data_IF_573351339173
#
_entry.id   IF_573351339173
#
_cell.length_a   1.000
_cell.length_b   1.000
_cell.length_c   1.000
_cell.angle_alpha   90.00
_cell.angle_beta   90.00
_cell.angle_gamma   90.00
#
_symmetry.space_group_name_H-M   'P 1'
#
loop_
_entity.id
_entity.type
_entity.pdbx_description
1 polymer ?
#
# COMPACT_ATOMS: atom_id res chain seq x y z
N UNK A 1 -70.61 21.09 -35.39
CA UNK A 1 -70.49 21.07 -33.68
C UNK A 1 -69.18 20.12 -33.42
N UNK A 2 -68.01 20.35 -32.96
CA UNK A 2 -66.75 19.10 -32.86
C UNK A 2 -66.96 18.63 -31.34
N UNK A 3 -65.76 17.88 -31.74
CA UNK A 3 -65.18 16.81 -30.60
C UNK A 3 -65.85 15.24 -30.71
N UNK A 4 -64.71 14.53 -31.12
CA UNK A 4 -63.11 14.63 -30.64
C UNK A 4 -62.52 13.28 -30.90
N UNK A 5 -61.35 13.38 -31.10
CA UNK A 5 -59.92 12.45 -31.74
C UNK A 5 -59.63 11.90 -29.99
N UNK A 6 -59.44 10.63 -29.95
CA UNK A 6 -58.52 10.20 -28.88
C UNK A 6 -57.70 9.51 -29.29
N UNK A 7 -56.54 9.52 -29.33
CA UNK A 7 -55.45 8.80 -29.31
C UNK A 7 -54.94 7.11 -27.99
N UNK A 8 -54.36 6.51 -28.86
CA UNK A 8 -54.01 5.36 -27.83
C UNK A 8 -52.59 4.63 -28.75
N UNK A 9 -52.03 5.20 -28.13
CA UNK A 9 -50.34 4.46 -28.48
C UNK A 9 -50.50 3.11 -27.08
N UNK A 10 -49.19 2.70 -27.82
CA UNK A 10 -48.42 1.62 -27.62
C UNK A 10 -48.76 0.74 -26.36
N UNK A 11 -48.80 -0.33 -27.22
CA UNK A 11 -48.77 -1.48 -25.74
C UNK A 11 -47.50 -2.74 -26.60
N UNK A 12 -46.70 -2.88 -27.45
CA UNK A 12 -45.79 -3.43 -27.91
C UNK A 12 -44.49 -3.70 -27.50
N UNK A 13 -44.04 -2.93 -25.99
CA UNK A 13 -42.65 -3.00 -25.50
C UNK A 13 -42.31 -4.41 -24.72
N UNK A 14 -43.96 -4.64 -23.52
CA UNK A 14 -43.08 -5.64 -22.82
C UNK A 14 -43.52 -7.34 -23.47
N UNK A 15 -43.85 -7.63 -24.25
CA UNK A 15 -44.11 -9.13 -25.00
C UNK A 15 -42.86 -9.27 -25.38
N UNK A 16 -41.57 -8.83 -26.06
CA UNK A 16 -40.31 -8.41 -26.86
C UNK A 16 -39.45 -8.40 -25.88
N UNK A 17 -39.06 -8.54 -24.61
CA UNK A 17 -37.96 -8.39 -23.48
C UNK A 17 -38.58 -9.48 -22.83
N UNK A 18 -39.33 -10.87 -22.66
CA UNK A 18 -39.62 -12.15 -22.34
C UNK A 18 -38.77 -12.82 -23.06
N UNK A 19 -38.47 -12.79 -24.39
CA UNK A 19 -37.81 -13.66 -25.24
C UNK A 19 -36.57 -13.35 -25.46
N UNK A 20 -35.29 -12.07 -24.62
CA UNK A 20 -34.56 -12.71 -25.13
C UNK A 20 -33.24 -13.00 -23.71
N UNK A 21 -33.79 -13.61 -22.83
CA UNK A 21 -33.30 -14.14 -21.75
C UNK A 21 -32.54 -15.23 -21.96
N UNK A 22 -33.11 -16.18 -22.93
CA UNK A 22 -32.75 -17.74 -23.00
C UNK A 22 -31.38 -18.21 -24.01
N UNK A 23 -30.22 -17.17 -24.04
CA UNK A 23 -29.17 -17.66 -24.65
C UNK A 23 -28.01 -17.34 -24.38
N UNK A 24 -27.93 -17.81 -22.79
CA UNK A 24 -26.33 -17.75 -22.52
C UNK A 24 -26.09 -18.71 -21.28
N UNK A 25 -26.19 -20.07 -22.19
CA UNK A 25 -25.56 -21.28 -20.94
C UNK A 25 -24.28 -21.09 -20.34
N UNK A 26 -23.76 -20.11 -19.64
CA UNK A 26 -22.56 -20.23 -18.48
C UNK A 26 -23.53 -19.24 -17.40
N UNK A 27 -24.16 -20.56 -16.45
CA UNK A 27 -24.81 -20.08 -15.68
C UNK A 27 -23.78 -18.85 -14.41
N UNK A 28 -23.72 -17.41 -14.62
CA UNK A 28 -22.52 -17.26 -14.00
C UNK A 28 -23.70 -16.50 -12.55
N UNK A 29 -23.45 -17.45 -11.64
CA UNK A 29 -24.38 -17.13 -10.06
C UNK A 29 -23.74 -15.61 -9.86
N UNK A 30 -25.32 -14.90 -9.85
CA UNK A 30 -25.14 -13.54 -9.09
C UNK A 30 -25.32 -13.37 -7.40
N UNK A 31 -23.89 -13.01 -6.76
CA UNK A 31 -23.96 -12.83 -5.90
C UNK A 31 -23.78 -11.42 -5.15
N UNK A 32 -24.84 -11.40 -4.17
CA UNK A 32 -24.44 -9.99 -3.76
C UNK A 32 -23.27 -9.72 -2.84
N UNK A 33 -22.68 -8.40 -2.42
CA UNK A 33 -20.76 -8.36 -1.59
C UNK A 33 -21.73 -8.91 -0.70
N UNK A 34 -22.69 -8.77 0.36
CA UNK A 34 -22.99 -9.22 1.49
C UNK A 34 -23.12 -10.56 1.77
N UNK A 35 -23.75 -10.99 0.77
CA UNK A 35 -23.41 -12.91 0.49
C UNK A 35 -22.43 -13.15 0.37
N UNK A 36 -21.46 -12.58 -0.44
CA UNK A 36 -19.95 -13.60 -0.41
C UNK A 36 -19.09 -13.18 0.60
N UNK A 37 -19.81 -12.19 1.65
CA UNK A 37 -18.98 -11.46 2.44
C UNK A 37 -19.42 -12.60 4.27
N UNK A 38 -20.27 -13.07 4.35
CA UNK A 38 -21.05 -14.04 4.89
C UNK A 38 -20.53 -15.66 4.26
N UNK A 39 -20.04 -16.17 3.52
CA UNK A 39 -19.77 -16.91 2.83
C UNK A 39 -18.35 -17.11 3.60
N UNK A 40 -17.65 -16.37 2.79
CA UNK A 40 -16.22 -16.34 3.13
C UNK A 40 -15.69 -16.06 4.96
N UNK A 41 -16.77 -15.17 5.08
CA UNK A 41 -16.77 -15.67 6.70
C UNK A 41 -16.65 -17.13 7.25
N UNK A 42 -17.94 -17.82 6.98
CA UNK A 42 -18.24 -19.36 7.15
C UNK A 42 -17.13 -20.06 6.86
N UNK A 43 -16.67 -19.68 5.61
CA UNK A 43 -15.95 -20.56 4.77
C UNK A 43 -14.45 -20.55 5.70
N UNK A 44 -13.64 -19.65 6.34
CA UNK A 44 -12.80 -19.00 7.03
C UNK A 44 -13.22 -19.74 8.75
N UNK A 45 -14.22 -20.17 9.03
CA UNK A 45 -14.12 -20.36 10.82
C UNK A 45 -14.35 -22.10 10.25
N UNK A 46 -15.17 -22.71 9.52
CA UNK A 46 -15.27 -23.57 9.08
C UNK A 46 -14.44 -24.96 8.74
N UNK A 47 -13.72 -24.51 7.51
CA UNK A 47 -12.74 -25.20 6.72
C UNK A 47 -11.53 -25.82 7.83
N UNK A 48 -11.25 -26.94 7.89
CA UNK A 48 -10.14 -27.56 8.21
C UNK A 48 -8.43 -27.20 7.76
N UNK A 49 -8.12 -26.81 8.61
CA UNK A 49 -5.86 -26.57 8.44
C UNK A 49 -5.47 -27.42 8.46
N UNK A 50 -4.66 -28.04 7.66
CA UNK A 50 -3.80 -29.03 8.52
C UNK A 50 -2.53 -28.97 7.60
N UNK A 51 -1.66 -29.77 8.35
CA UNK A 51 -0.09 -30.28 7.37
C UNK A 51 -0.56 -30.85 6.21
N UNK A 52 -0.18 -31.04 5.27
CA UNK A 52 -0.49 -31.84 4.13
C UNK A 52 0.63 -32.25 3.39
N UNK A 53 0.95 -33.54 2.62
CA UNK A 53 1.83 -33.53 1.81
C UNK A 53 1.58 -33.99 0.59
N UNK A 54 1.99 -33.10 -0.68
CA UNK A 54 1.53 -33.67 -2.02
C UNK A 54 2.45 -34.75 -2.13
N UNK A 55 0.87 -36.11 -2.56
CA UNK A 55 1.86 -37.52 -3.00
C UNK A 55 2.37 -37.35 -4.14
N UNK A 56 2.62 -36.47 -5.48
CA UNK A 56 3.29 -36.41 -6.61
C UNK A 56 4.84 -35.79 -5.98
N UNK A 57 4.81 -34.89 -5.86
CA UNK A 57 6.09 -34.01 -5.39
C UNK A 57 6.91 -34.34 -3.98
N UNK A 58 5.87 -34.45 -3.02
CA UNK A 58 6.73 -35.18 -2.03
C UNK A 58 6.64 -33.97 -0.94
N UNK A 59 6.88 -32.65 -1.31
CA UNK A 59 6.28 -31.34 -0.97
C UNK A 59 5.65 -31.29 0.06
N UNK A 60 5.95 -30.58 1.17
CA UNK A 60 4.81 -30.68 2.40
C UNK A 60 4.53 -29.36 2.29
N UNK A 61 2.99 -29.00 2.84
CA UNK A 61 2.35 -27.53 3.00
C UNK A 61 1.63 -27.54 4.27
N UNK A 62 1.76 -26.37 4.90
CA UNK A 62 1.30 -26.45 6.40
C UNK A 62 0.17 -25.50 5.95
N UNK A 63 -0.72 -25.54 7.24
CA UNK A 63 -1.92 -25.05 7.67
C UNK A 63 -2.67 -24.96 6.31
N UNK A 64 -3.03 -26.15 5.57
CA UNK A 64 -3.84 -25.85 4.07
C UNK A 64 -5.29 -26.53 4.28
N UNK A 65 -5.84 -26.23 3.06
CA UNK A 65 -7.03 -26.87 3.13
C UNK A 65 -7.44 -27.69 1.90
N UNK A 66 -8.22 -28.77 1.31
CA UNK A 66 -8.49 -29.18 0.28
C UNK A 66 -9.66 -28.50 -0.66
N UNK A 67 -9.32 -28.25 -2.15
CA UNK A 67 -10.30 -28.18 -2.67
C UNK A 67 -11.95 -28.55 -2.72
N UNK A 68 -11.87 -29.79 -2.50
CA UNK A 68 -13.17 -30.38 -2.16
C UNK A 68 -13.60 -30.60 -1.05
N UNK A 69 -12.88 -30.05 -0.43
CA UNK A 69 -13.23 -29.69 1.11
C UNK A 69 -14.28 -28.29 0.74
N UNK A 70 -13.28 -27.40 0.51
CA UNK A 70 -13.82 -26.05 0.61
C UNK A 70 -15.00 -25.96 -0.47
N UNK A 71 -15.06 -26.78 -1.34
CA UNK A 71 -16.31 -26.69 -2.49
C UNK A 71 -17.46 -27.67 -1.37
N UNK A 72 -17.41 -28.71 -1.04
CA UNK A 72 -18.40 -29.26 0.32
C UNK A 72 -18.52 -28.20 0.99
N UNK A 73 -18.13 -27.42 2.37
CA UNK A 73 -18.42 -26.81 2.92
C UNK A 73 -19.55 -25.43 2.30
N UNK A 74 -18.87 -24.81 1.20
CA UNK A 74 -19.35 -24.20 0.59
C UNK A 74 -20.75 -24.30 -0.06
N UNK A 75 -21.09 -25.69 -0.79
CA UNK A 75 -22.27 -26.17 -1.26
C UNK A 75 -23.30 -26.06 -0.13
N UNK A 76 -22.68 -26.46 1.40
CA UNK A 76 -23.40 -26.82 2.73
C UNK A 76 -24.16 -25.28 2.79
N UNK A 77 -22.98 -24.35 3.26
CA UNK A 77 -22.98 -23.06 4.04
C UNK A 77 -24.40 -22.33 3.14
N UNK A 78 -23.96 -21.99 1.96
CA UNK A 78 -24.42 -21.15 0.33
C UNK A 78 -25.92 -21.85 -0.08
N UNK A 79 -26.44 -23.45 0.60
CA UNK A 79 -27.44 -24.05 0.15
C UNK A 79 -27.45 -23.78 -1.43
N UNK A 80 -26.43 -24.31 -1.99
CA UNK A 80 -26.34 -24.23 -3.33
C UNK A 80 -26.49 -25.80 -3.99
N UNK A 81 -27.59 -26.08 -5.17
CA UNK A 81 -28.10 -27.07 -5.66
C UNK A 81 -27.25 -28.02 -6.17
N UNK A 82 -26.08 -27.82 -6.52
CA UNK A 82 -24.38 -28.52 -6.85
C UNK A 82 -23.59 -27.73 -6.68
N UNK A 83 -22.73 -28.82 -6.62
CA UNK A 83 -21.10 -28.37 -6.53
C UNK A 83 -20.69 -27.93 -7.33
N UNK A 84 -20.85 -27.84 -8.72
CA UNK A 84 -20.63 -26.96 -9.69
C UNK A 84 -21.13 -25.65 -9.24
N UNK A 85 -22.35 -24.94 -8.33
CA UNK A 85 -22.57 -23.44 -8.44
C UNK A 85 -21.27 -23.10 -7.30
N UNK A 86 -21.50 -24.22 -6.15
CA UNK A 86 -21.14 -24.09 -5.37
C UNK A 86 -19.20 -23.80 -5.33
N UNK A 87 -18.54 -24.64 -6.42
CA UNK A 87 -17.01 -24.40 -7.43
C UNK A 87 -17.22 -22.78 -7.75
N UNK A 88 -18.53 -22.10 -8.47
CA UNK A 88 -18.15 -21.28 -9.27
C UNK A 88 -17.93 -19.92 -8.25
N UNK A 89 -19.02 -19.95 -6.60
CA UNK A 89 -18.93 -19.18 -5.55
C UNK A 89 -17.18 -19.25 -5.18
N UNK A 90 -16.95 -20.21 -4.87
CA UNK A 90 -15.63 -20.39 -4.48
C UNK A 90 -14.60 -19.44 -5.38
N UNK A 91 -14.99 -19.82 -6.71
CA UNK A 91 -13.57 -19.12 -7.46
C UNK A 91 -14.21 -17.32 -7.39
N UNK A 92 -15.59 -16.98 -7.38
CA UNK A 92 -15.66 -15.60 -6.87
C UNK A 92 -15.07 -15.15 -5.75
N UNK A 93 -15.30 -16.14 -4.42
CA UNK A 93 -14.38 -16.00 -3.01
C UNK A 93 -12.64 -15.57 -3.46
N UNK A 94 -11.94 -16.62 -4.22
CA UNK A 94 -10.97 -16.84 -4.70
C UNK A 94 -10.87 -15.18 -5.24
N UNK A 95 -11.27 -15.09 -6.53
CA UNK A 95 -10.97 -13.93 -7.78
C UNK A 95 -11.38 -12.48 -6.82
N UNK A 96 -12.14 -12.41 -6.45
CA UNK A 96 -13.03 -11.00 -6.37
C UNK A 96 -12.71 -10.68 -4.82
N UNK A 97 -12.25 -11.46 -3.84
CA UNK A 97 -12.43 -11.14 -2.54
C UNK A 97 -10.40 -11.54 -2.68
N UNK A 98 -10.07 -11.93 -3.19
CA UNK A 98 -8.64 -12.86 -3.35
C UNK A 98 -8.55 -13.48 -1.64
N UNK A 99 -9.16 -14.24 -1.13
CA UNK A 99 -9.48 -15.02 0.25
C UNK A 99 -8.60 -15.94 0.37
N UNK A 100 -8.40 -16.81 -0.81
CA UNK A 100 -7.38 -17.46 -0.48
C UNK A 100 -6.64 -17.85 -1.70
N UNK A 101 -5.48 -18.66 -2.00
CA UNK A 101 -4.70 -19.25 -3.02
C UNK A 101 -4.04 -20.50 -3.32
N UNK A 102 -3.71 -21.16 -4.55
CA UNK A 102 -3.26 -22.42 -4.66
C UNK A 102 -2.19 -22.19 -4.80
N UNK A 103 -1.58 -23.14 -3.32
CA UNK A 103 -0.52 -23.66 -3.05
C UNK A 103 0.46 -24.33 -3.73
N UNK A 104 -0.33 -25.26 -4.82
CA UNK A 104 0.72 -26.26 -5.34
C UNK A 104 0.28 -26.61 -6.81
N UNK A 105 -0.07 -25.39 -7.25
CA UNK A 105 -0.52 -24.99 -8.56
C UNK A 105 0.69 -25.27 -9.87
N UNK A 106 0.72 -25.47 -10.88
CA UNK A 106 1.72 -25.74 -12.11
C UNK A 106 2.21 -24.05 -12.92
N UNK A 107 2.78 -23.87 -12.43
CA UNK A 107 3.39 -22.48 -13.14
C UNK A 107 2.82 -22.50 -14.62
N UNK A 108 2.51 -23.58 -15.78
CA UNK A 108 2.45 -23.69 -17.29
C UNK A 108 1.19 -23.61 -17.46
N UNK A 109 0.18 -23.67 -16.28
CA UNK A 109 -1.66 -24.13 -16.32
C UNK A 109 -1.98 -22.97 -15.61
N UNK A 110 -2.54 -22.11 -16.31
CA UNK A 110 -3.40 -20.67 -16.16
C UNK A 110 -4.79 -21.37 -14.83
N UNK A 111 -5.29 -22.69 -15.19
CA UNK A 111 -6.81 -22.84 -14.72
C UNK A 111 -6.43 -23.62 -13.26
N UNK A 112 -5.00 -24.31 -13.19
CA UNK A 112 -5.09 -24.72 -12.13
C UNK A 112 -4.58 -23.59 -10.52
N UNK A 113 -4.54 -22.18 -11.17
CA UNK A 113 -4.75 -20.94 -10.39
C UNK A 113 -6.37 -20.94 -9.51
N UNK A 114 -6.94 -21.16 -10.27
CA UNK A 114 -8.57 -20.83 -9.20
C UNK A 114 -8.57 -22.48 -8.81
N UNK A 115 -9.89 -22.56 -7.76
CA UNK A 115 -10.21 -23.24 -7.22
C UNK A 115 -10.84 -24.42 -7.96
N UNK A 116 -10.48 -25.56 -7.47
CA UNK A 116 -10.48 -26.62 -7.99
C UNK A 116 -11.12 -27.76 -7.02
N UNK A 117 -12.46 -28.55 -7.23
CA UNK A 117 -13.33 -29.33 -7.10
C UNK A 117 -12.24 -30.53 -6.50
N UNK A 118 -11.18 -30.75 -6.50
CA UNK A 118 -10.05 -32.22 -6.04
C UNK A 118 -9.21 -32.01 -5.52
N UNK A 119 -9.25 -33.26 -4.22
CA UNK A 119 -8.21 -33.35 -2.70
C UNK A 119 -6.58 -33.29 -3.35
N UNK A 120 -6.44 -33.18 -4.33
CA UNK A 120 -5.22 -32.76 -5.15
C UNK A 120 -4.35 -31.30 -4.91
N UNK A 121 -5.23 -30.44 -5.01
CA UNK A 121 -5.13 -29.35 -4.56
C UNK A 121 -5.53 -28.76 -3.49
N UNK A 122 -4.13 -28.05 -3.02
CA UNK A 122 -4.42 -27.42 -1.86
C UNK A 122 -3.89 -25.85 -1.70
N UNK A 123 -4.84 -25.25 -0.64
CA UNK A 123 -5.29 -23.95 -0.91
C UNK A 123 -4.99 -23.56 0.64
N UNK A 124 -4.79 -22.18 0.85
CA UNK A 124 -4.23 -21.56 2.03
C UNK A 124 -5.27 -20.16 2.06
N UNK A 125 -5.79 -20.13 3.09
CA UNK A 125 -6.10 -18.89 3.32
C UNK A 125 -5.19 -17.40 3.11
N UNK A 126 -5.82 -16.36 2.56
CA UNK A 126 -4.74 -15.62 2.58
C UNK A 126 -5.22 -14.47 3.58
N UNK A 127 -3.95 -14.93 4.79
CA UNK A 127 -4.14 -14.29 5.92
C UNK A 127 -4.49 -12.84 5.99
N UNK A 128 -5.56 -12.33 6.50
CA UNK A 128 -6.14 -10.70 6.99
C UNK A 128 -5.23 -9.61 6.29
N UNK A 129 -4.17 -10.04 5.76
CA UNK A 129 -3.00 -8.83 5.26
C UNK A 129 -3.20 -8.42 3.74
N UNK A 130 -4.01 -9.17 2.42
CA UNK A 130 -3.64 -9.17 1.51
C UNK A 130 -5.07 -9.07 0.15
N UNK A 131 -6.21 -9.39 1.47
CA UNK A 131 -7.51 -9.51 0.02
C UNK A 131 -7.83 -8.18 0.06
N UNK A 132 -8.86 -7.36 1.05
CA UNK A 132 -9.37 -5.84 0.91
C UNK A 132 -8.25 -5.15 0.94
N UNK A 133 -7.11 -5.35 0.93
CA UNK A 133 -6.15 -4.21 1.47
C UNK A 133 -4.99 -4.22 0.41
N UNK A 134 -5.40 -4.84 -0.93
CA UNK A 134 -4.15 -4.71 -1.75
C UNK A 134 -3.95 -2.74 -2.77
N UNK A 135 -5.52 -2.26 -3.27
CA UNK A 135 -5.73 -1.51 -3.27
C UNK A 135 -5.35 -0.36 -2.97
N UNK A 136 -5.86 -0.51 -1.01
CA UNK A 136 -5.74 1.03 -0.56
C UNK A 136 -4.52 0.31 0.18
N UNK A 137 -3.80 -0.26 0.34
CA UNK A 137 -3.09 -0.61 1.57
C UNK A 137 -1.31 -0.91 0.63
N UNK A 138 -1.33 -1.23 -0.94
CA UNK A 138 -0.06 -0.63 -1.33
C UNK A 138 -0.38 0.61 -1.48
N UNK A 139 -1.72 1.63 -1.56
CA UNK A 139 -1.96 2.63 -1.62
C UNK A 139 -1.14 3.42 -0.50
N UNK A 140 -1.98 3.06 1.01
CA UNK A 140 -1.41 3.63 2.05
C UNK A 140 -0.15 2.75 2.21
N UNK A 141 0.45 2.11 1.99
CA UNK A 141 2.35 1.51 2.28
C UNK A 141 2.88 2.13 1.09
N UNK A 142 2.18 2.64 0.23
CA UNK A 142 2.83 4.02 -1.01
C UNK A 142 3.03 5.22 -0.32
N UNK A 143 1.64 5.31 -0.01
CA UNK A 143 1.65 6.80 0.94
C UNK A 143 2.31 6.99 2.03
N UNK A 144 2.20 6.01 2.55
CA UNK A 144 3.48 6.40 4.19
C UNK A 144 4.82 6.14 3.76
N UNK A 145 4.98 5.36 2.24
CA UNK A 145 6.26 5.67 1.88
C UNK A 145 6.94 6.60 1.05
N UNK A 146 6.37 7.21 0.52
CA UNK A 146 6.11 8.42 0.03
C UNK A 146 6.38 9.95 1.08
N UNK A 147 5.44 9.51 2.31
CA UNK A 147 5.27 10.06 3.13
C UNK A 147 7.08 10.29 3.94
N UNK A 148 7.46 9.05 3.76
CA UNK A 148 8.91 8.82 4.67
C UNK A 148 10.09 8.99 3.37
N UNK A 149 9.89 9.02 2.42
CA UNK A 149 10.84 9.52 1.42
C UNK A 149 10.91 10.73 1.16
N UNK A 150 9.29 11.84 1.53
CA UNK A 150 9.76 13.03 1.42
C UNK A 150 10.59 13.46 2.91
N UNK A 151 10.51 13.59 4.03
CA UNK A 151 10.95 13.39 5.19
C UNK A 151 12.02 12.98 5.09
N UNK A 152 12.60 11.64 4.83
CA UNK A 152 14.05 11.86 4.55
C UNK A 152 14.74 12.88 3.50
N UNK A 153 14.36 12.92 2.51
CA UNK A 153 14.31 14.03 1.54
C UNK A 153 14.80 15.31 1.93
N UNK A 154 13.98 15.98 3.12
CA UNK A 154 14.38 16.90 3.26
C UNK A 154 14.76 17.40 4.61
N UNK A 155 15.29 16.29 5.18
CA UNK A 155 15.46 15.97 6.93
C UNK A 155 16.94 15.33 6.31
N UNK A 156 17.34 15.01 6.03
CA UNK A 156 18.93 14.24 5.61
C UNK A 156 19.43 15.06 5.70
N UNK A 157 20.84 15.36 6.49
CA UNK A 157 22.40 16.36 7.05
C UNK A 157 22.61 16.00 5.23
N UNK A 158 22.65 17.21 4.30
CA UNK A 158 23.37 17.35 3.26
C UNK A 158 24.38 18.46 3.71
N UNK A 159 25.77 18.16 3.43
CA UNK A 159 26.95 18.61 3.39
C UNK A 159 28.24 18.38 3.07
N UNK A 160 28.91 19.26 2.72
CA UNK A 160 30.32 18.69 2.55
C UNK A 160 31.27 17.86 3.42
N UNK A 161 31.55 17.16 3.35
CA UNK A 161 32.26 15.84 4.44
C UNK A 161 33.58 15.86 3.53
N UNK A 162 34.69 15.72 4.49
CA UNK A 162 36.71 15.02 4.25
C UNK A 162 36.79 13.71 4.78
N UNK A 163 37.31 13.11 3.85
CA UNK A 163 37.38 11.74 4.72
C UNK A 163 38.94 11.31 3.65
N UNK A 164 39.76 11.34 4.47
CA UNK A 164 40.81 11.12 3.90
C UNK A 164 41.76 11.44 3.02
N UNK A 165 41.77 12.45 3.36
CA UNK A 165 42.09 13.90 2.49
C UNK A 165 41.28 14.35 1.30
N UNK A 166 40.08 13.42 1.30
CA UNK A 166 39.47 14.09 -0.02
C UNK A 166 38.05 14.62 0.70
N UNK A 167 37.62 15.66 -0.28
CA UNK A 167 36.29 16.15 -0.26
C UNK A 167 35.10 15.80 -0.54
N UNK A 168 34.23 15.26 -0.11
CA UNK A 168 32.84 14.82 -0.61
C UNK A 168 31.90 15.70 -0.89
N UNK A 169 31.31 16.34 -1.65
CA UNK A 169 30.59 17.80 -1.58
C UNK A 169 29.00 17.33 -1.63
N UNK A 170 28.39 17.68 -1.13
CA UNK A 170 26.63 17.67 -0.95
C UNK A 170 26.72 15.94 -0.65
N UNK A 171 26.71 15.46 0.66
CA UNK A 171 26.68 14.28 0.92
C UNK A 171 26.31 14.27 1.61
N UNK A 172 25.46 12.96 2.06
CA UNK A 172 25.12 12.61 3.56
C UNK A 172 25.95 11.06 4.41
N UNK A 173 25.57 10.77 5.30
CA UNK A 173 26.45 9.80 5.76
C UNK A 173 25.03 9.06 6.33
N UNK A 174 25.34 7.63 6.22
CA UNK A 174 24.31 6.07 6.08
C UNK A 174 23.95 6.28 7.81
N UNK A 175 24.63 6.46 8.88
CA UNK A 175 24.21 6.56 10.00
C UNK A 175 23.25 7.95 10.41
N UNK A 176 23.91 8.80 10.04
CA UNK A 176 23.30 10.02 10.45
C UNK A 176 21.48 9.70 10.12
N UNK A 177 21.26 9.58 8.44
CA UNK A 177 20.45 8.85 8.00
C UNK A 177 19.67 8.05 9.10
N UNK A 178 20.38 7.00 9.09
CA UNK A 178 19.54 6.08 9.76
C UNK A 178 19.00 6.83 11.28
N UNK A 179 19.78 7.66 12.07
CA UNK A 179 19.72 8.45 12.84
C UNK A 179 18.60 9.31 13.30
N UNK A 180 18.08 9.84 11.88
CA UNK A 180 16.93 10.35 10.90
C UNK A 180 15.84 9.79 11.45
N UNK A 181 16.00 8.67 10.98
CA UNK A 181 14.79 8.10 10.38
C UNK A 181 14.18 7.37 11.63
N UNK A 182 15.05 7.09 12.67
CA UNK A 182 14.91 6.84 14.28
C UNK A 182 14.14 7.87 14.46
N UNK A 183 14.70 9.35 14.92
CA UNK A 183 13.94 10.33 15.82
C UNK A 183 13.06 10.93 14.90
N UNK A 184 12.37 10.42 13.73
CA UNK A 184 10.89 10.73 12.72
C UNK A 184 9.82 9.78 12.98
N UNK A 185 10.52 8.59 14.00
CA UNK A 185 9.60 7.01 13.57
C UNK A 185 9.46 6.63 12.82
N UNK A 186 9.82 6.71 11.82
CA UNK A 186 9.80 5.85 10.44
C UNK A 186 9.88 4.33 10.51
N UNK A 187 10.53 4.04 11.56
CA UNK A 187 10.71 3.05 11.95
C UNK A 187 10.70 2.46 13.70
N UNK A 188 10.69 0.70 13.84
CA UNK A 188 10.60 0.83 15.43
C UNK A 188 12.52 0.40 15.47
N UNK A 189 13.25 -0.16 15.01
CA UNK A 189 14.76 -0.52 15.13
C UNK A 189 15.28 0.18 13.96
N UNK A 190 16.68 0.14 13.84
CA UNK A 190 17.45 0.66 13.01
C UNK A 190 17.44 -0.65 12.00
N UNK A 191 17.67 -1.17 12.26
CA UNK A 191 17.05 -2.33 10.87
C UNK A 191 16.05 -2.11 10.35
N UNK A 192 15.08 -1.80 10.21
CA UNK A 192 14.12 -1.63 9.73
C UNK A 192 14.52 -0.39 8.81
N UNK A 193 15.03 0.60 9.80
CA UNK A 193 15.72 1.77 9.23
C UNK A 193 16.34 1.83 7.96
N UNK A 194 17.38 0.69 8.23
CA UNK A 194 18.38 0.06 6.78
C UNK A 194 17.69 -0.47 5.43
N UNK A 195 16.62 -1.25 6.29
CA UNK A 195 15.49 -1.86 4.95
C UNK A 195 14.48 -0.92 3.90
N UNK A 196 14.14 0.61 4.94
CA UNK A 196 13.66 1.72 4.40
C UNK A 196 14.78 1.96 3.68
N UNK A 197 15.79 2.35 3.64
CA UNK A 197 16.57 3.38 3.15
C UNK A 197 17.08 2.37 2.02
N UNK A 198 17.51 1.13 1.85
CA UNK A 198 17.80 0.08 0.77
C UNK A 198 16.44 0.26 -0.28
N UNK A 199 15.11 0.25 0.39
CA UNK A 199 14.44 0.73 -0.42
C UNK A 199 14.14 1.56 -1.78
N UNK A 200 14.40 3.12 -0.20
CA UNK A 200 14.09 3.93 -1.25
C UNK A 200 15.38 4.33 -2.23
N UNK A 201 16.43 3.12 -1.92
CA UNK A 201 17.67 3.49 -3.14
C UNK A 201 17.56 2.73 -3.99
N UNK A 202 17.59 1.24 -3.71
CA UNK A 202 16.88 0.43 -5.10
C UNK A 202 15.86 0.72 -5.85
N UNK A 203 14.14 1.01 -4.61
CA UNK A 203 13.12 1.09 -5.58
C UNK A 203 12.98 2.53 -6.51
N UNK A 204 13.18 3.58 -5.62
CA UNK A 204 12.78 4.84 -5.77
C UNK A 204 14.25 5.80 -6.52
N UNK A 205 15.39 5.00 -7.04
CA UNK A 205 16.57 5.98 -7.20
C UNK A 205 16.94 7.26 -6.12
N UNK A 206 16.17 7.20 -5.47
CA UNK A 206 16.51 8.76 -4.16
C UNK A 206 17.88 9.21 -4.24
N UNK A 207 19.02 8.21 -4.02
CA UNK A 207 20.35 8.38 -3.39
C UNK A 207 21.05 7.33 -3.87
N UNK A 208 22.69 7.85 -4.44
CA UNK A 208 23.78 6.51 -4.95
C UNK A 208 24.70 6.51 -3.34
N UNK A 209 25.39 5.57 -3.64
CA UNK A 209 27.01 5.82 -2.89
C UNK A 209 27.70 6.70 -3.45
N UNK A 210 28.31 7.78 -2.91
CA UNK A 210 29.59 8.62 -3.34
C UNK A 210 30.53 7.75 -4.12
N UNK A 211 30.81 6.30 -3.10
CA UNK A 211 32.30 5.35 -3.31
C UNK A 211 32.23 4.25 -3.51
N UNK A 212 32.21 3.55 -4.78
CA UNK A 212 31.70 2.17 -5.01
C UNK A 212 30.63 1.99 -5.07
N UNK A 213 29.84 0.55 -5.22
CA UNK A 213 28.71 0.17 -5.80
C UNK A 213 28.43 -0.84 -4.09
N UNK A 214 27.42 -0.20 -3.85
CA UNK A 214 27.23 -1.07 -2.37
C UNK A 214 25.51 -0.50 -1.74
N UNK A 215 25.00 -0.99 -0.88
CA UNK A 215 23.39 -1.10 -0.33
C UNK A 215 23.91 0.10 0.80
N UNK A 216 22.55 0.68 0.46
CA UNK A 216 22.45 1.32 1.82
C UNK A 216 22.48 1.01 3.46
N UNK A 217 23.40 1.35 3.96
CA UNK A 217 23.78 0.81 5.39
C UNK A 217 24.12 1.37 6.96
N UNK A 218 23.94 1.44 7.45
CA UNK A 218 23.90 2.24 9.01
C UNK A 218 25.24 2.26 9.49
N UNK A 219 26.08 3.30 8.58
CA UNK A 219 27.44 2.87 8.49
C UNK A 219 27.90 4.61 8.85
N UNK A 220 29.18 5.11 9.69
CA UNK A 220 29.65 6.48 9.64
C UNK A 220 30.63 7.13 8.53
N UNK A 221 30.93 6.23 8.10
CA UNK A 221 31.60 6.08 7.02
C UNK A 221 31.09 5.91 5.60
N UNK A 222 30.09 5.24 5.88
CA UNK A 222 28.74 5.45 4.23
C UNK A 222 28.70 6.79 4.16
N UNK A 223 28.81 7.10 2.43
CA UNK A 223 28.56 8.73 2.06
C UNK A 223 27.65 8.14 1.06
N UNK A 224 26.37 8.60 0.89
CA UNK A 224 25.22 9.16 0.02
C UNK A 224 25.48 10.20 -0.80
N UNK A 225 25.20 10.24 -1.55
CA UNK A 225 23.94 11.23 -2.62
C UNK A 225 22.96 11.72 -3.33
N UNK A 226 21.73 12.22 -2.49
CA UNK A 226 20.55 12.55 -3.39
C UNK A 226 20.74 12.74 -4.44
N UNK A 227 19.94 11.86 -5.72
CA UNK A 227 20.10 12.44 -7.10
C UNK A 227 18.93 14.05 -7.58
N UNK A 228 18.20 13.74 -6.61
CA UNK A 228 17.23 15.23 -6.62
C UNK A 228 17.77 16.22 -5.65
N UNK A 229 17.87 17.45 -5.83
CA UNK A 229 17.96 18.55 -5.14
C UNK A 229 17.06 18.77 -4.08
N UNK A 230 17.20 18.81 -2.38
CA UNK A 230 16.37 19.50 -1.84
C UNK A 230 16.09 20.68 -2.08
N UNK A 231 14.35 20.80 -2.51
CA UNK A 231 13.91 21.94 -2.46
C UNK A 231 13.93 22.42 -0.94
N UNK A 232 14.69 23.80 -1.03
CA UNK A 232 15.26 24.33 -0.24
C UNK A 232 14.64 24.73 1.34
N UNK A 233 14.57 24.47 2.40
CA UNK A 233 14.46 25.28 3.52
C UNK A 233 14.59 26.70 2.76
N UNK A 234 13.64 27.22 2.56
CA UNK A 234 13.54 28.85 2.16
C UNK A 234 14.24 29.33 3.80
N UNK A 235 14.95 29.55 3.73
CA UNK A 235 15.65 30.51 4.79
C UNK A 235 14.90 31.82 5.18
N UNK A 236 13.53 31.54 5.75
CA UNK A 236 12.68 32.77 5.93
C UNK A 236 13.68 33.27 6.85
N UNK A 237 13.75 34.73 6.47
CA UNK A 237 14.99 35.38 7.49
C UNK A 237 14.22 35.45 8.64
N UNK A 238 14.88 35.20 9.83
CA UNK A 238 14.37 35.16 10.94
C UNK A 238 13.49 36.45 11.23
N UNK A 239 12.64 36.67 11.79
CA UNK A 239 12.14 38.06 12.11
C UNK A 239 13.66 38.62 12.75
N UNK A 240 14.82 38.73 13.38
CA UNK A 240 15.23 39.04 14.08
C UNK A 240 16.96 39.27 12.94
N UNK A 241 16.65 38.50 11.92
CA UNK A 241 18.07 39.51 10.91
C UNK A 241 16.91 40.48 10.21
N UNK A 242 15.84 40.76 10.48
CA UNK A 242 15.03 41.80 9.42
C UNK A 242 15.01 43.50 10.80
N UNK A 243 15.50 42.94 11.84
CA UNK A 243 15.48 44.34 12.31
C UNK A 243 16.83 44.81 12.99
N UNK A 244 17.78 44.15 12.13
CA UNK A 244 19.45 44.60 11.98
C UNK A 244 19.76 46.43 11.80
N UNK A 245 18.75 46.77 10.77
CA UNK A 245 19.28 47.87 10.24
C UNK A 245 18.38 48.93 11.60
N UNK A 246 17.37 48.51 12.56
CA UNK A 246 16.74 48.91 12.99
C UNK A 246 17.12 49.40 14.37
N UNK A 247 17.42 48.84 15.17
CA UNK A 247 17.68 48.58 16.45
C UNK A 247 18.87 50.07 16.77
N UNK A 248 19.68 50.42 16.03
CA UNK A 248 20.44 51.92 16.41
C UNK A 248 19.53 53.13 16.25
N UNK A 249 19.16 53.05 15.92
CA UNK A 249 17.94 53.84 15.07
C UNK A 249 17.28 54.36 16.48
N UNK A 250 16.25 53.35 17.01
CA UNK A 250 15.29 53.38 18.10
C UNK A 250 15.98 53.78 19.51
N UNK A 251 17.05 53.19 19.48
CA UNK A 251 18.58 53.70 20.34
C UNK A 251 19.11 55.07 20.55
N UNK A 252 18.72 55.53 19.39
CA UNK A 252 19.44 56.78 19.46
C UNK A 252 18.36 58.23 19.67
N UNK A 253 16.96 57.83 19.24
CA UNK A 253 15.48 58.53 19.24
C UNK A 253 15.23 58.63 20.78
N UNK A 254 16.10 57.98 22.13
CA UNK A 254 15.53 57.89 22.88
C UNK A 254 16.50 59.01 23.73
N UNK A 255 17.42 58.91 23.54
CA UNK A 255 18.98 60.13 24.11
C UNK A 255 18.13 61.43 24.24
N UNK A 256 17.80 61.88 23.40
CA UNK A 256 17.10 63.36 23.63
C UNK A 256 15.69 63.15 24.93
N UNK A 257 15.32 62.12 24.74
CA UNK A 257 14.13 62.15 25.74
C UNK A 257 14.33 61.85 27.00
N UNK A 258 15.62 61.10 27.57
CA UNK A 258 16.18 60.68 28.71
C UNK A 258 16.91 61.53 29.13
N UNK A 259 17.50 62.32 27.97
CA UNK A 259 18.37 63.68 28.69
C UNK A 259 17.48 64.87 29.41
N UNK A 260 16.37 65.11 28.77
CA UNK A 260 15.08 66.29 29.25
C UNK A 260 14.83 65.42 30.26
N UNK A 261 14.33 64.53 30.40
CA UNK A 261 13.49 64.07 31.84
C UNK A 261 14.88 64.05 32.90
N UNK A 262 16.19 63.83 32.97
CA UNK A 262 17.07 64.28 33.90
C UNK A 262 17.51 65.65 34.34
N UNK A 263 17.42 66.35 33.69
CA UNK A 263 17.87 67.69 33.39
C UNK A 263 16.58 68.53 33.44
N UNK A 264 15.31 68.23 33.78
CA UNK A 264 13.83 68.99 34.38
C UNK A 264 13.35 68.65 35.33
N UNK A 265 13.67 67.74 35.79
CA UNK A 265 12.80 66.81 36.59
C UNK A 265 13.97 66.08 37.68
#
# INVERSE_FOLDING_TARGET
>A
MSRGVTFAHSTTSAAREAANADLNGTGSIHMTQQQLDELAQALQFSVGLSDRKCKRTRKKYRNVFCGDEAVEILQQLGRFQSRDEALQAGRLLQTNMNLFECVNAKHHDPAHHELQDDKRFFYQFVTNATAGTRGKTDELLKQNLDDKMRVFQRGVRVKDRSYRLTTYKQCFIGKEAVDLMMKHKMAHTRAECVEIGRLLQQKYNLFVPVTGVHEFEDDAYKFYRLLLPQKDKVKTPSFLDEIKPAIPLILLSLVPAIVVYYVFY
#
